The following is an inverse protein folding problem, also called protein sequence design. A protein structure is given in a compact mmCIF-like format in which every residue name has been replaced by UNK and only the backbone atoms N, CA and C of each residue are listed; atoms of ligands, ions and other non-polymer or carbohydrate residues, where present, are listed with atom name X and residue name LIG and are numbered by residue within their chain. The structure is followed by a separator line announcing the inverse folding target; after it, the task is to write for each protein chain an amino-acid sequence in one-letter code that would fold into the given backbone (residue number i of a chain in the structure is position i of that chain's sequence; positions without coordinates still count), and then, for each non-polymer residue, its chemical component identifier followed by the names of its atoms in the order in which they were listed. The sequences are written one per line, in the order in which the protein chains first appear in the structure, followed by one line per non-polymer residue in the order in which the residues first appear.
data_IF_012046894642
#
_entry.id   IF_012046894642
#
_cell.length_a   1.000
_cell.length_b   1.000
_cell.length_c   1.000
_cell.angle_alpha   90.00
_cell.angle_beta   90.00
_cell.angle_gamma   90.00
#
_symmetry.space_group_name_H-M   'P 1'
#
loop_
_entity.id
_entity.type
_entity.pdbx_description
1 polymer ?
#
# COMPACT_ATOMS: atom_id res chain seq x y z
N UNK A 1 5.44 -11.76 5.03
CA UNK A 1 4.72 -11.54 3.57
C UNK A 1 4.57 -12.58 2.99
N UNK A 2 3.27 -13.30 2.49
CA UNK A 2 2.90 -14.03 1.56
C UNK A 2 2.43 -14.25 0.43
N UNK A 3 2.80 -14.29 -1.08
CA UNK A 3 2.42 -14.21 -2.29
C UNK A 3 2.26 -15.10 -2.90
N UNK A 4 1.17 -15.31 -3.39
CA UNK A 4 0.43 -16.50 -4.23
C UNK A 4 0.25 -15.74 -5.99
N UNK A 5 0.76 -16.00 -7.10
CA UNK A 5 0.11 -15.74 -8.50
C UNK A 5 -1.14 -16.76 -8.73
N UNK A 6 -2.27 -15.83 -9.21
CA UNK A 6 -3.64 -16.28 -9.23
C UNK A 6 -3.22 -17.01 -11.15
N UNK A 7 -3.42 -17.85 -11.73
CA UNK A 7 -3.27 -18.33 -13.09
C UNK A 7 -5.10 -18.31 -13.27
N UNK A 8 -4.94 -17.97 -14.66
CA UNK A 8 -6.57 -17.99 -15.74
C UNK A 8 -6.20 -19.46 -16.30
N UNK A 9 -7.05 -20.46 -16.18
CA UNK A 9 -7.50 -21.37 -17.68
C UNK A 9 -5.94 -22.17 -18.40
N UNK A 10 -5.87 -20.56 -19.14
CA UNK A 10 -4.12 -20.90 -19.97
C UNK A 10 -3.14 -20.67 -19.59
N UNK A 11 -2.61 -20.95 -18.00
CA UNK A 11 -1.75 -20.98 -17.01
C UNK A 11 -1.06 -19.51 -17.27
N UNK A 12 -1.86 -18.33 -17.70
CA UNK A 12 -1.30 -16.72 -17.73
C UNK A 12 -1.24 -16.49 -16.40
N UNK A 13 -0.51 -15.56 -16.00
CA UNK A 13 -0.82 -14.70 -14.44
C UNK A 13 -2.04 -13.76 -14.69
N UNK A 14 -3.44 -14.05 -13.75
CA UNK A 14 -4.28 -13.05 -13.70
C UNK A 14 -3.73 -11.62 -12.81
N UNK A 15 -3.33 -12.39 -11.67
CA UNK A 15 -3.64 -11.53 -10.71
C UNK A 15 -2.05 -11.71 -9.67
N UNK A 16 -1.87 -11.23 -8.65
CA UNK A 16 -1.20 -11.51 -7.47
C UNK A 16 -1.70 -11.39 -6.31
N UNK A 17 -1.94 -12.06 -5.05
CA UNK A 17 -2.01 -12.22 -4.12
C UNK A 17 -1.18 -11.96 -2.76
N UNK A 18 -1.38 -11.02 -2.56
CA UNK A 18 -0.28 -10.36 -1.39
C UNK A 18 -1.14 -10.69 0.45
N UNK A 19 -0.49 -11.49 1.25
CA UNK A 19 -1.26 -11.54 2.48
C UNK A 19 -0.39 -11.47 3.23
N UNK A 20 -0.84 -10.32 4.35
CA UNK A 20 0.20 -9.56 5.44
C UNK A 20 0.23 -10.22 6.54
N UNK A 21 0.20 -11.04 7.56
CA UNK A 21 -0.62 -11.34 8.80
C UNK A 21 -0.23 -9.97 9.93
N UNK A 22 -1.30 -9.22 10.29
CA UNK A 22 -0.89 -7.83 11.21
C UNK A 22 -1.43 -8.69 12.38
N UNK A 23 -0.52 -8.40 13.63
CA UNK A 23 -0.72 -8.72 14.38
C UNK A 23 -1.04 -6.88 15.89
N UNK A 24 -1.31 -7.05 16.81
CA UNK A 24 -1.34 -5.74 17.28
C UNK A 24 -2.42 -5.90 18.66
N UNK A 25 -2.07 -5.16 19.28
CA UNK A 25 -3.41 -4.83 20.24
C UNK A 25 -4.51 -3.71 19.99
N UNK A 26 -5.20 -3.11 20.74
CA UNK A 26 -6.34 -2.09 20.79
C UNK A 26 -7.30 -2.56 20.44
N UNK A 27 -8.01 -3.76 19.91
CA UNK A 27 -9.14 -4.37 19.74
C UNK A 27 -9.99 -3.87 18.64
N UNK A 28 -11.07 -3.20 18.57
CA UNK A 28 -12.05 -2.52 17.65
C UNK A 28 -11.33 -0.98 17.57
N UNK A 29 -10.81 -1.11 17.98
CA UNK A 29 -9.88 0.98 17.92
C UNK A 29 -8.72 0.56 17.06
N UNK A 30 -7.64 -0.56 17.48
CA UNK A 30 -6.89 -0.77 16.72
C UNK A 30 -6.94 -1.39 14.86
N UNK A 31 -8.12 -2.44 15.10
CA UNK A 31 -8.90 -2.49 13.82
C UNK A 31 -9.50 -1.39 12.57
N UNK A 32 -10.10 -0.54 13.32
CA UNK A 32 -10.53 0.65 12.58
C UNK A 32 -9.35 1.59 11.95
N UNK A 33 -8.26 1.37 13.27
CA UNK A 33 -7.15 2.50 12.57
C UNK A 33 -5.95 1.40 11.51
N UNK A 34 -6.11 0.52 11.68
CA UNK A 34 -5.14 -0.05 10.52
C UNK A 34 -6.36 -0.55 9.45
N UNK A 35 -7.59 -0.59 9.21
CA UNK A 35 -8.68 -0.07 8.05
C UNK A 35 -8.18 0.94 7.57
N UNK A 36 -8.38 1.64 8.54
CA UNK A 36 -8.07 3.47 7.88
C UNK A 36 -6.70 3.49 7.19
N UNK A 37 -5.71 2.79 7.85
CA UNK A 37 -4.16 2.58 6.72
C UNK A 37 -4.35 1.85 5.74
N UNK A 38 -5.68 0.65 5.38
CA UNK A 38 -5.49 -0.01 4.29
C UNK A 38 -6.18 1.24 3.61
N UNK A 39 -6.70 1.60 3.68
CA UNK A 39 -8.25 2.58 3.13
C UNK A 39 -7.16 3.78 2.38
N UNK A 40 -6.16 4.59 3.47
CA UNK A 40 -4.91 5.57 2.38
C UNK A 40 -4.38 4.71 1.33
N UNK A 41 -3.71 3.57 1.34
CA UNK A 41 -2.84 2.98 0.67
C UNK A 41 -3.71 2.67 -0.44
N UNK A 42 -5.20 2.17 -0.38
CA UNK A 42 -5.76 2.03 -1.45
C UNK A 42 -5.83 3.31 -2.55
N UNK A 43 -6.34 4.58 -2.14
CA UNK A 43 -6.30 5.78 -2.83
C UNK A 43 -5.02 6.60 -3.89
N UNK A 44 -3.77 5.40 -3.65
CA UNK A 44 -2.24 5.39 -4.25
C UNK A 44 -2.77 5.55 -6.11
N UNK A 45 -3.80 4.69 -5.97
CA UNK A 45 -4.00 3.97 -7.32
C UNK A 45 -5.05 5.63 -7.92
N UNK A 46 -5.69 6.28 -7.10
CA UNK A 46 -6.57 7.35 -7.47
C UNK A 46 -5.39 8.85 -7.71
N UNK A 47 -4.11 8.90 -7.46
CA UNK A 47 -3.43 9.60 -7.82
C UNK A 47 -3.05 10.07 -9.25
N UNK A 48 -3.12 11.66 -9.26
CA UNK A 48 -2.98 11.72 -11.15
C UNK A 48 -1.77 12.72 -11.02
N UNK A 49 -0.91 12.97 -10.15
CA UNK A 49 0.43 13.58 -10.29
C UNK A 49 1.97 13.17 -9.40
N UNK A 50 2.91 12.37 -9.70
CA UNK A 50 4.07 12.33 -8.52
C UNK A 50 3.78 12.87 -7.47
N UNK A 51 3.18 14.45 -7.18
CA UNK A 51 3.14 15.42 -5.99
C UNK A 51 2.33 14.16 -5.20
N UNK A 52 1.08 14.23 -5.76
CA UNK A 52 0.04 13.88 -4.87
C UNK A 52 0.47 12.20 -4.42
N UNK A 53 1.23 11.55 -5.14
CA UNK A 53 1.58 9.82 -4.93
C UNK A 53 2.43 9.81 -3.87
N UNK A 54 3.33 10.84 -3.89
CA UNK A 54 4.61 10.99 -2.33
C UNK A 54 3.66 12.18 -0.90
N UNK A 55 2.95 12.70 -1.79
CA UNK A 55 2.12 13.33 -0.05
C UNK A 55 1.31 12.09 0.47
N UNK A 56 0.14 10.76 -0.55
CA UNK A 56 -0.07 10.51 0.17
C UNK A 56 0.64 9.04 0.61
N UNK A 57 2.18 8.64 0.09
CA UNK A 57 3.25 8.10 0.86
C UNK A 57 4.10 8.35 2.22
N UNK A 58 3.77 9.88 1.85
CA UNK A 58 4.06 10.29 3.36
C UNK A 58 2.80 10.28 4.34
N UNK A 59 2.00 10.39 4.34
CA UNK A 59 0.69 10.36 5.27
C UNK A 59 0.54 8.40 5.53
N UNK A 60 1.29 8.06 4.57
CA UNK A 60 0.96 6.42 5.07
C UNK A 60 2.18 6.29 5.81
N UNK A 61 3.48 6.62 5.48
CA UNK A 61 4.30 6.35 6.26
C UNK A 61 4.05 7.12 8.08
N UNK A 62 3.51 8.32 8.46
CA UNK A 62 3.03 8.75 9.01
C UNK A 62 1.93 8.21 10.22
N UNK A 63 0.89 7.81 9.04
CA UNK A 63 -0.23 6.90 9.83
C UNK A 63 0.32 5.47 10.68
N UNK A 64 1.20 4.66 9.38
CA UNK A 64 1.93 3.41 10.27
C UNK A 64 2.50 3.96 11.61
N UNK A 65 3.23 4.96 11.57
CA UNK A 65 4.26 5.09 12.56
C UNK A 65 3.24 5.04 13.86
N UNK A 66 2.05 5.79 13.62
CA UNK A 66 0.54 6.00 14.94
C UNK A 66 0.58 4.84 15.11
N UNK A 67 0.41 3.93 13.91
CA UNK A 67 -0.31 2.55 15.05
C UNK A 67 1.12 1.51 15.18
N UNK A 68 2.10 1.63 14.90
CA UNK A 68 3.08 1.20 15.37
C UNK A 68 2.62 1.33 17.05
N UNK A 69 3.09 3.14 17.09
CA UNK A 69 3.10 3.44 18.45
C UNK A 69 2.44 3.43 19.41
N UNK A 70 1.06 3.47 19.10
CA UNK A 70 -0.23 2.66 19.67
C UNK A 70 -0.07 1.18 19.98
N UNK A 71 1.08 0.47 19.42
CA UNK A 71 0.28 -0.86 19.55
C UNK A 71 -0.62 -1.99 18.43
N UNK A 72 -1.17 -0.98 17.59
CA UNK A 72 -1.35 -1.86 16.98
C UNK A 72 -1.51 -2.78 15.46
N UNK A 73 -0.20 -2.46 15.63
CA UNK A 73 0.69 -3.80 14.26
C UNK A 73 2.11 -3.28 14.95
N UNK A 74 2.40 -4.72 15.21
CA UNK A 74 3.81 -5.42 15.34
C UNK A 74 4.44 -4.78 14.42
N UNK A 75 6.06 -4.40 14.62
CA UNK A 75 7.05 -3.82 13.55
C UNK A 75 7.06 -4.81 12.53
N UNK A 76 7.24 -6.22 12.61
CA UNK A 76 7.38 -6.89 11.83
C UNK A 76 6.27 -6.48 10.58
N UNK A 77 4.68 -6.57 11.35
CA UNK A 77 3.89 -6.68 10.29
C UNK A 77 3.79 -5.12 9.39
N UNK A 78 4.68 -4.36 10.10
CA UNK A 78 4.38 -2.70 9.92
C UNK A 78 5.64 -3.04 8.64
N UNK A 79 6.61 -3.46 8.72
CA UNK A 79 7.85 -3.39 7.85
C UNK A 79 7.49 -4.18 6.81
N UNK A 80 6.53 -5.38 6.34
CA UNK A 80 6.20 -6.27 5.15
C UNK A 80 5.02 -5.38 4.32
N UNK A 81 4.10 -4.53 5.81
CA UNK A 81 2.99 -3.81 4.73
C UNK A 81 3.93 -2.61 3.92
N UNK A 82 5.22 -1.96 4.53
CA UNK A 82 6.25 -0.96 4.21
C UNK A 82 6.88 -1.14 2.68
N UNK A 83 7.12 -2.39 2.88
CA UNK A 83 7.57 -3.23 1.62
C UNK A 83 6.69 -2.82 0.52
N UNK A 84 5.43 -3.32 0.65
CA UNK A 84 4.23 -3.36 -0.08
C UNK A 84 4.20 -1.91 -0.70
N UNK A 85 3.66 -1.13 0.53
CA UNK A 85 3.73 0.26 0.25
C UNK A 85 4.59 1.20 -0.93
N UNK A 86 5.78 0.74 -0.42
CA UNK A 86 6.74 1.46 -1.36
C UNK A 86 6.51 0.87 -3.03
N UNK A 87 6.60 -0.64 -2.89
CA UNK A 87 6.66 -0.82 -4.50
C UNK A 87 5.04 -0.77 -5.03
N UNK A 88 4.40 -0.22 -4.22
CA UNK A 88 2.48 0.24 -5.22
C UNK A 88 3.02 1.72 -5.47
N UNK A 89 3.80 2.43 -4.24
CA UNK A 89 3.97 3.83 -4.58
C UNK A 89 4.82 4.21 -5.80
N UNK A 90 5.63 3.33 -6.16
CA UNK A 90 7.09 2.86 -6.95
C UNK A 90 6.27 3.00 -8.21
N UNK A 91 5.75 1.96 -8.76
CA UNK A 91 4.35 2.03 -9.57
C UNK A 91 3.78 3.22 -9.87
N UNK A 92 2.97 3.39 -8.98
CA UNK A 92 2.18 4.59 -9.28
C UNK A 92 3.18 6.26 -9.65
N UNK A 93 4.04 6.30 -9.11
CA UNK A 93 4.90 6.98 -9.45
C UNK A 93 5.31 6.85 -10.82
N UNK A 94 6.29 5.44 -11.50
CA UNK A 94 6.21 5.15 -12.72
C UNK A 94 5.02 5.78 -13.71
N UNK A 95 3.75 5.21 -13.79
CA UNK A 95 2.34 5.77 -14.26
C UNK A 95 2.21 6.98 -14.57
N UNK A 96 2.45 7.86 -13.04
CA UNK A 96 2.18 9.31 -13.60
C UNK A 96 2.98 9.99 -14.16
N UNK A 97 4.41 9.61 -14.05
CA UNK A 97 6.03 10.05 -15.10
C UNK A 97 5.51 9.80 -16.13
N UNK A 98 5.24 8.49 -17.18
CA UNK A 98 4.72 8.30 -18.55
C UNK A 98 3.43 8.76 -18.82
N UNK A 99 2.64 9.21 -17.87
CA UNK A 99 1.25 9.93 -18.48
C UNK A 99 1.68 11.38 -18.32
N UNK A 100 2.80 12.11 -17.92
CA UNK A 100 3.31 12.97 -17.96
C UNK A 100 4.14 13.73 -19.53
N UNK A 101 4.60 12.52 -20.07
CA UNK A 101 5.18 12.28 -21.03
C UNK A 101 4.16 12.58 -23.07
N UNK A 102 3.23 11.79 -22.19
CA UNK A 102 2.25 11.75 -23.55
C UNK A 102 1.25 13.09 -24.02
N UNK A 103 1.52 14.28 -24.01
CA UNK A 103 1.23 15.86 -23.78
C UNK A 103 1.39 16.18 -24.44
N UNK A 104 2.11 15.99 -25.98
CA UNK A 104 2.79 16.59 -27.18
C UNK A 104 3.03 15.88 -28.23
N UNK A 105 1.89 15.64 -28.95
CA UNK A 105 1.84 15.31 -30.80
C UNK A 105 1.18 16.43 -30.74
#
# INVERSE_FOLDING_TARGET
MKSRIILNRERTAKAQEISIPIHGKGGELGIKAVTGLVGLIETLKDCGTCQEVQSVFDAICGYNACCIRCEFIDEKGADELMELVSMLAGQEMARCKNSCGKGTE
#
